data_IF_596507702303
#
_entry.id   IF_596507702303
#
_cell.length_a   1.000
_cell.length_b   1.000
_cell.length_c   1.000
_cell.angle_alpha   90.00
_cell.angle_beta   90.00
_cell.angle_gamma   90.00
#
_symmetry.space_group_name_H-M   'P 1'
#
loop_
_entity.id
_entity.type
_entity.pdbx_description
1 polymer ?
#
# COMPACT_ATOMS: atom_id res chain seq x y z
N UNK A 1 -6.58 12.80 11.59
CA UNK A 1 -6.01 11.44 11.60
C UNK A 1 -4.49 11.49 12.17
N UNK A 2 -4.07 11.22 13.50
CA UNK A 2 -2.81 11.13 13.99
C UNK A 2 -2.12 10.06 13.41
N UNK A 3 -1.01 10.39 12.55
CA UNK A 3 -0.10 9.92 12.56
C UNK A 3 0.58 9.21 14.10
N UNK A 4 1.48 7.81 13.95
CA UNK A 4 2.00 7.04 14.49
C UNK A 4 2.76 6.30 14.12
N UNK A 5 4.22 5.74 15.18
CA UNK A 5 5.37 5.07 14.85
C UNK A 5 4.99 3.60 15.42
N UNK A 6 5.80 2.81 14.33
CA UNK A 6 5.63 1.57 14.67
C UNK A 6 7.63 1.14 14.62
N UNK A 7 7.86 1.11 15.53
CA UNK A 7 9.73 1.53 15.79
C UNK A 7 9.84 3.06 15.77
N UNK A 8 10.59 3.00 14.47
CA UNK A 8 11.19 4.24 14.03
C UNK A 8 9.97 5.00 12.86
N UNK A 9 9.17 4.11 12.23
CA UNK A 9 8.68 4.41 10.88
C UNK A 9 7.64 4.96 11.22
N UNK A 10 7.24 6.26 10.51
CA UNK A 10 5.98 6.94 10.64
C UNK A 10 4.47 5.90 9.50
N UNK A 11 3.42 5.95 10.86
CA UNK A 11 2.55 5.41 9.82
C UNK A 11 1.07 6.45 9.93
N UNK A 12 1.03 7.02 8.61
CA UNK A 12 0.12 8.05 8.15
C UNK A 12 -0.30 8.33 6.59
N UNK A 13 -0.66 8.91 6.32
CA UNK A 13 -0.98 9.98 4.65
C UNK A 13 0.23 10.40 4.58
N UNK A 14 0.96 11.16 5.58
CA UNK A 14 1.96 11.97 5.16
C UNK A 14 3.32 11.32 5.08
N UNK A 15 3.38 9.93 4.86
CA UNK A 15 4.46 8.80 5.41
C UNK A 15 4.44 7.81 4.07
N UNK A 16 5.69 7.49 3.40
CA UNK A 16 5.68 6.36 2.51
C UNK A 16 4.76 5.11 2.96
N UNK A 17 4.08 4.60 2.24
CA UNK A 17 3.51 2.86 2.98
C UNK A 17 4.22 1.95 3.51
N UNK A 18 3.81 1.58 4.26
CA UNK A 18 4.61 0.56 5.07
C UNK A 18 4.49 -0.61 4.95
N UNK A 19 5.60 -1.25 4.47
CA UNK A 19 5.72 -2.62 3.55
C UNK A 19 6.17 -3.54 4.44
N UNK A 20 5.43 -4.81 4.80
CA UNK A 20 5.45 -5.99 5.54
C UNK A 20 5.56 -7.11 4.61
N UNK A 21 6.39 -7.80 4.85
CA UNK A 21 6.73 -8.95 4.21
C UNK A 21 6.42 -9.99 5.43
N UNK A 22 5.36 -10.73 4.96
CA UNK A 22 4.50 -12.31 6.02
C UNK A 22 5.47 -13.29 5.41
N UNK A 23 6.21 -13.51 5.80
CA UNK A 23 7.09 -15.36 6.06
C UNK A 23 6.18 -16.78 6.24
N UNK A 24 4.55 -16.35 7.39
CA UNK A 24 4.11 -17.33 7.46
C UNK A 24 5.27 -18.94 7.33
N UNK A 25 4.14 -19.75 6.75
CA UNK A 25 4.91 -20.71 6.86
C UNK A 25 5.87 -21.32 5.79
N UNK A 26 6.32 -20.49 5.11
CA UNK A 26 7.04 -20.95 3.90
C UNK A 26 9.05 -20.68 3.80
N UNK A 27 9.18 -20.78 5.03
CA UNK A 27 10.22 -21.37 5.95
C UNK A 27 10.39 -22.82 6.01
N UNK A 28 9.06 -23.62 5.66
CA UNK A 28 9.60 -25.03 5.42
C UNK A 28 10.17 -25.56 6.13
N UNK A 29 10.26 -25.63 7.69
CA UNK A 29 11.04 -25.94 8.98
C UNK A 29 12.36 -26.09 8.66
N UNK A 30 12.99 -24.74 7.95
CA UNK A 30 14.29 -24.76 7.92
C UNK A 30 14.39 -23.23 8.56
N UNK A 31 15.14 -23.33 9.62
CA UNK A 31 16.04 -21.91 10.01
C UNK A 31 16.55 -21.02 9.55
N UNK A 32 17.82 -22.06 8.74
CA UNK A 32 18.34 -21.42 7.75
C UNK A 32 17.48 -20.56 6.39
N UNK A 33 16.35 -21.52 5.65
CA UNK A 33 15.59 -20.47 4.93
C UNK A 33 14.85 -19.80 5.54
N UNK A 34 14.36 -19.63 6.53
CA UNK A 34 14.23 -18.39 7.19
C UNK A 34 14.88 -17.25 7.47
N UNK A 35 15.70 -17.61 7.95
CA UNK A 35 16.97 -16.56 7.69
C UNK A 35 17.65 -15.71 6.61
N UNK A 36 17.45 -16.63 5.29
CA UNK A 36 17.47 -16.08 4.25
C UNK A 36 16.33 -15.57 3.50
N UNK A 37 15.36 -15.75 4.06
CA UNK A 37 13.91 -15.10 4.06
C UNK A 37 14.30 -13.62 4.18
N UNK A 38 14.10 -13.22 5.22
CA UNK A 38 14.99 -12.00 6.12
C UNK A 38 15.69 -11.47 5.25
N UNK A 39 16.63 -11.73 4.49
CA UNK A 39 17.62 -10.91 3.75
C UNK A 39 17.15 -11.03 2.45
N UNK A 40 16.24 -11.63 2.25
CA UNK A 40 15.46 -11.16 0.73
C UNK A 40 14.63 -10.22 0.69
N UNK A 41 13.77 -10.01 2.14
CA UNK A 41 12.47 -9.42 2.19
C UNK A 41 13.54 -8.02 2.58
N UNK A 42 14.78 -7.96 3.47
CA UNK A 42 15.51 -6.41 3.67
C UNK A 42 16.49 -5.99 2.25
N UNK A 43 16.50 -7.34 1.42
CA UNK A 43 17.26 -6.87 0.21
C UNK A 43 15.98 -5.75 -0.75
N UNK A 44 14.84 -6.09 -0.92
CA UNK A 44 13.76 -5.91 -1.51
C UNK A 44 13.16 -4.63 -1.19
N UNK A 45 13.81 -4.21 0.09
CA UNK A 45 13.17 -2.90 0.32
C UNK A 45 12.15 -3.17 1.55
N UNK A 46 11.53 -4.18 1.98
CA UNK A 46 10.72 -4.15 2.91
C UNK A 46 10.71 -3.41 3.92
N UNK A 47 9.64 -3.19 5.04
CA UNK A 47 10.13 -2.43 5.93
C UNK A 47 9.76 -3.41 7.55
N UNK A 48 9.32 -3.89 7.41
CA UNK A 48 8.86 -6.13 8.31
C UNK A 48 9.03 -6.75 8.00
N UNK A 49 9.12 -7.33 8.69
CA UNK A 49 8.97 -8.56 8.86
C UNK A 49 8.04 -9.34 9.72
N UNK A 50 7.39 -10.52 8.86
CA UNK A 50 6.00 -10.84 9.94
C UNK A 50 6.03 -11.93 10.28
N UNK A 51 5.57 -12.52 11.33
CA UNK A 51 5.71 -14.45 11.40
C UNK A 51 4.00 -14.34 12.58
N UNK A 52 4.19 -15.60 12.38
CA UNK A 52 2.87 -16.18 12.60
C UNK A 52 3.45 -17.37 14.12
N UNK A 53 2.54 -17.21 15.68
CA UNK A 53 3.13 -17.81 16.44
C UNK A 53 1.98 -18.45 17.16
N UNK A 54 2.05 -19.36 17.04
CA UNK A 54 1.06 -20.34 17.67
C UNK A 54 1.93 -22.11 17.72
N UNK A 55 1.44 -22.59 18.02
CA UNK A 55 1.37 -24.62 17.98
C UNK A 55 0.12 -25.31 17.77
N UNK A 56 0.01 -25.98 17.18
CA UNK A 56 -1.22 -26.89 16.84
C UNK A 56 -1.61 -26.86 17.68
N UNK A 57 -1.60 -27.54 18.96
CA UNK A 57 -2.13 -27.80 20.33
C UNK A 57 -2.84 -26.60 20.74
N UNK A 58 -2.62 -25.26 20.12
CA UNK A 58 -3.48 -23.95 20.84
C UNK A 58 -4.36 -23.58 19.82
N UNK A 59 -4.16 -23.79 18.84
CA UNK A 59 -5.05 -23.50 17.25
C UNK A 59 -6.51 -24.39 17.07
N UNK A 60 -6.21 -25.80 17.55
CA UNK A 60 -6.91 -26.74 17.20
C UNK A 60 -6.80 -27.96 17.80
N UNK A 61 -7.92 -29.04 17.87
CA UNK A 61 -7.54 -30.36 18.15
C UNK A 61 -7.22 -31.54 17.47
N UNK A 62 -6.38 -32.46 18.22
CA UNK A 62 -5.02 -32.98 17.37
C UNK A 62 -6.33 -34.52 16.91
N UNK A 63 -7.09 -33.81 15.53
CA UNK A 63 -8.40 -34.84 15.27
C UNK A 63 -8.02 -34.82 13.50
N UNK A 64 -8.27 -36.04 12.99
CA UNK A 64 -8.01 -35.91 11.52
C UNK A 64 -9.39 -36.49 10.87
N UNK A 65 -10.93 -36.24 11.79
CA UNK A 65 -11.91 -36.74 11.47
C UNK A 65 -12.45 -35.64 11.81
N UNK A 66 -14.08 -35.64 10.57
CA UNK A 66 -15.17 -34.42 11.14
C UNK A 66 -14.98 -33.30 10.50
N UNK A 67 -15.09 -32.03 11.35
CA UNK A 67 -14.64 -30.89 10.64
C UNK A 67 -13.38 -30.44 10.73
N UNK A 68 -12.32 -31.10 11.35
CA UNK A 68 -11.29 -31.13 11.33
C UNK A 68 -10.33 -31.56 10.50
N UNK A 69 -10.87 -32.09 9.66
CA UNK A 69 -10.02 -33.25 8.28
C UNK A 69 -10.38 -32.05 7.21
N UNK A 70 -9.52 -31.62 6.49
CA UNK A 70 -9.73 -30.83 4.72
C UNK A 70 -10.14 -31.39 4.13
N UNK A 71 -11.40 -31.61 3.82
CA UNK A 71 -12.18 -32.22 2.43
C UNK A 71 -12.31 -31.47 1.25
N UNK A 72 -12.69 -30.38 1.45
CA UNK A 72 -13.23 -29.51 0.52
C UNK A 72 -11.41 -29.94 -1.03
N UNK A 73 -11.87 -30.23 -2.02
CA UNK A 73 -10.92 -30.80 -2.85
C UNK A 73 -10.50 -29.00 -3.82
N UNK A 74 -11.09 -28.14 -3.92
CA UNK A 74 -10.46 -26.91 -4.00
C UNK A 74 -9.59 -26.13 -2.91
N UNK A 75 -9.22 -26.46 -1.74
CA UNK A 75 -8.63 -26.19 -0.88
C UNK A 75 -6.99 -26.02 -1.08
N UNK A 76 -6.37 -25.46 -1.44
CA UNK A 76 -4.88 -25.75 -1.09
C UNK A 76 -4.15 -26.65 -0.36
N UNK A 77 -5.28 -26.80 0.84
CA UNK A 77 -4.55 -27.93 2.08
C UNK A 77 -5.66 -28.76 1.86
N UNK A 78 -6.34 -29.16 0.93
CA UNK A 78 -6.88 -30.86 0.75
C UNK A 78 -6.53 -32.13 1.25
N UNK A 79 -6.79 -32.62 2.05
CA UNK A 79 -6.43 -34.46 2.31
C UNK A 79 -5.48 -34.40 3.31
N UNK A 80 -5.35 -33.35 4.54
CA UNK A 80 -5.05 -33.38 5.89
C UNK A 80 -5.67 -32.87 7.01
N UNK A 81 -5.64 -33.13 8.12
CA UNK A 81 -6.27 -32.18 8.99
C UNK A 81 -5.63 -30.71 9.10
N UNK A 82 -6.36 -30.46 10.09
CA UNK A 82 -6.05 -28.74 10.30
C UNK A 82 -4.46 -29.18 11.83
N UNK A 83 -4.93 -29.69 12.64
CA UNK A 83 -3.51 -30.11 13.51
C UNK A 83 -2.34 -30.43 12.63
N UNK A 84 -2.69 -31.50 11.78
CA UNK A 84 -0.77 -31.76 11.46
C UNK A 84 -0.62 -30.64 9.90
N UNK A 85 -1.13 -29.73 8.99
CA UNK A 85 -1.29 -28.56 8.87
C UNK A 85 -0.15 -27.65 9.57
N UNK A 86 -1.31 -27.16 10.98
CA UNK A 86 -0.27 -26.21 11.85
C UNK A 86 0.86 -26.83 12.60
N UNK A 87 1.15 -28.29 12.78
CA UNK A 87 2.41 -28.62 13.25
C UNK A 87 3.40 -28.66 11.57
N UNK A 88 3.21 -28.81 10.32
CA UNK A 88 3.98 -27.82 9.45
C UNK A 88 4.17 -26.88 9.16
N UNK A 89 3.27 -25.90 9.41
CA UNK A 89 3.54 -24.29 9.21
C UNK A 89 3.91 -23.80 10.16
N UNK A 90 3.82 -24.46 11.37
CA UNK A 90 4.26 -23.46 12.72
C UNK A 90 5.49 -22.64 12.69
N UNK A 91 5.94 -21.82 12.64
CA UNK A 91 7.51 -21.44 13.08
C UNK A 91 7.95 -21.85 14.13
N UNK A 92 8.57 -22.56 15.23
CA UNK A 92 9.12 -23.03 16.39
C UNK A 92 9.54 -21.84 16.96
N UNK A 93 9.00 -21.89 18.18
CA UNK A 93 8.92 -20.94 19.46
C UNK A 93 10.53 -20.04 19.43
N UNK A 94 11.56 -20.66 19.66
CA UNK A 94 12.81 -20.74 19.87
C UNK A 94 13.67 -20.14 18.48
N UNK A 95 13.12 -19.99 17.43
CA UNK A 95 13.56 -19.32 16.41
C UNK A 95 13.22 -18.00 16.43
N UNK A 96 12.25 -17.67 17.23
CA UNK A 96 11.79 -16.22 16.62
C UNK A 96 12.73 -15.27 16.95
N UNK A 97 13.51 -15.14 18.46
CA UNK A 97 14.43 -14.51 18.50
C UNK A 97 15.67 -14.55 18.06
N UNK A 98 16.35 -15.74 17.03
CA UNK A 98 17.65 -15.19 15.87
C UNK A 98 16.57 -14.92 14.31
N UNK A 99 15.27 -14.92 14.31
CA UNK A 99 14.92 -14.33 13.18
C UNK A 99 14.69 -12.83 13.40
N UNK A 100 14.29 -12.42 14.33
CA UNK A 100 14.23 -10.87 14.69
C UNK A 100 15.83 -10.33 15.04
N UNK A 101 16.44 -10.77 15.65
CA UNK A 101 17.53 -10.64 15.32
C UNK A 101 18.34 -10.19 14.02
N UNK A 102 18.10 -11.29 13.34
CA UNK A 102 18.62 -11.40 11.76
C UNK A 102 18.20 -9.67 11.08
N UNK A 103 16.39 -9.84 11.42
CA UNK A 103 15.63 -8.82 10.84
C UNK A 103 16.01 -7.16 11.24
N UNK A 104 16.63 -7.05 12.63
CA UNK A 104 16.56 -5.73 13.06
C UNK A 104 18.13 -5.37 13.20
N UNK A 105 19.39 -6.34 12.82
CA UNK A 105 20.86 -6.36 12.11
C UNK A 105 20.38 -5.82 10.83
N UNK A 106 19.57 -6.07 9.53
CA UNK A 106 19.47 -5.45 8.36
C UNK A 106 18.17 -4.66 8.29
N UNK A 107 18.13 -3.97 9.38
CA UNK A 107 17.13 -2.99 9.51
C UNK A 107 15.76 -2.60 9.17
N UNK A 108 14.67 -3.92 9.13
CA UNK A 108 13.68 -4.43 9.47
C UNK A 108 13.06 -4.64 10.83
N UNK A 109 11.83 -3.85 11.05
CA UNK A 109 11.38 -3.77 12.08
C UNK A 109 10.79 -5.89 12.27
N UNK A 110 10.37 -6.25 13.10
CA UNK A 110 9.95 -7.93 13.33
C UNK A 110 8.93 -7.84 14.27
N UNK A 111 8.14 -8.30 14.37
CA UNK A 111 6.44 -8.46 14.66
C UNK A 111 5.84 -10.05 15.02
N UNK A 112 5.22 -10.28 14.98
CA UNK A 112 4.34 -11.61 14.71
C UNK A 112 2.62 -11.44 14.99
N UNK A 113 2.12 -12.47 14.53
CA UNK A 113 0.41 -12.66 14.86
C UNK A 113 0.32 -13.46 16.04
N UNK A 114 -0.17 -13.32 17.32
CA UNK A 114 -0.27 -14.27 18.27
C UNK A 114 -1.59 -14.90 17.84
N UNK A 115 -1.73 -16.09 18.44
CA UNK A 115 -3.11 -16.89 18.20
C UNK A 115 -4.15 -17.35 19.14
N UNK A 116 -2.97 -17.11 20.76
CA UNK A 116 -3.46 -17.53 21.72
C UNK A 116 -3.02 -16.60 22.88
N UNK A 117 -3.06 -16.46 24.40
CA UNK A 117 -2.79 -16.03 25.58
C UNK A 117 -1.16 -16.04 25.48
N UNK A 118 -0.99 -17.16 25.68
CA UNK A 118 0.83 -17.94 25.70
C UNK A 118 1.75 -17.25 24.27
N UNK A 119 1.16 -17.28 23.02
CA UNK A 119 1.87 -16.45 21.96
C UNK A 119 1.69 -14.87 22.46
N UNK A 120 0.51 -14.39 23.32
CA UNK A 120 1.15 -12.91 23.13
C UNK A 120 2.35 -12.84 24.56
N UNK A 121 2.16 -13.51 25.77
CA UNK A 121 3.15 -13.49 26.40
C UNK A 121 4.91 -13.89 25.86
N UNK A 122 4.40 -14.60 25.12
CA UNK A 122 5.82 -15.19 24.01
C UNK A 122 6.42 -13.80 23.82
N UNK A 123 5.67 -13.51 23.04
CA UNK A 123 6.58 -11.94 21.99
C UNK A 123 6.24 -10.69 23.19
N UNK A 124 5.93 -10.74 23.70
CA UNK A 124 5.90 -9.17 24.82
C UNK A 124 7.50 -9.82 25.77
N UNK A 125 8.16 -11.03 25.92
CA UNK A 125 9.60 -11.54 26.10
C UNK A 125 10.46 -10.62 24.77
N UNK A 126 9.94 -11.09 24.06
CA UNK A 126 10.54 -10.68 22.64
C UNK A 126 10.74 -9.18 22.63
N UNK A 127 10.13 -8.31 23.38
CA UNK A 127 9.82 -6.87 23.36
C UNK A 127 9.64 -6.47 21.39
N UNK A 128 8.54 -7.11 20.83
CA UNK A 128 8.13 -6.87 19.67
C UNK A 128 7.63 -5.46 19.50
N UNK A 129 7.63 -4.69 18.22
CA UNK A 129 7.36 -3.19 18.25
C UNK A 129 6.01 -2.67 18.04
N UNK A 130 5.24 -4.02 17.77
CA UNK A 130 3.36 -3.75 17.44
C UNK A 130 3.15 -5.66 17.02
N UNK A 131 1.78 -5.61 16.85
CA UNK A 131 1.07 -7.16 17.30
C UNK A 131 0.49 -7.06 15.59
N UNK A 132 0.14 -8.48 15.08
CA UNK A 132 -0.83 -8.28 14.08
C UNK A 132 -1.86 -9.17 14.73
N UNK A 133 -3.59 -9.02 14.75
CA UNK A 133 -4.48 -10.26 14.72
C UNK A 133 -4.81 -10.38 13.39
N UNK A 134 -4.70 -11.60 13.03
CA UNK A 134 -5.15 -12.35 11.75
C UNK A 134 -7.25 -12.10 11.34
N UNK A 135 -7.13 -12.67 10.13
CA UNK A 135 -8.70 -12.11 9.95
C UNK A 135 -9.63 -13.30 10.49
N UNK A 136 -8.94 -14.24 11.10
CA UNK A 136 -10.25 -15.50 12.16
C UNK A 136 -9.86 -14.98 13.26
N UNK A 137 -9.54 -14.57 13.45
CA UNK A 137 -9.03 -13.59 15.28
C UNK A 137 -10.01 -12.27 15.26
N UNK A 138 -9.99 -12.00 14.39
CA UNK A 138 -10.91 -10.29 14.03
C UNK A 138 -12.02 -10.35 15.09
N UNK A 139 -12.37 -11.41 15.07
CA UNK A 139 -13.99 -11.25 16.19
C UNK A 139 -13.87 -12.22 17.66
N UNK A 140 -12.04 -12.54 17.88
CA UNK A 140 -11.67 -12.72 19.41
C UNK A 140 -11.88 -11.89 19.59
N UNK A 141 -12.17 -11.07 20.78
CA UNK A 141 -12.64 -9.84 21.16
C UNK A 141 -11.47 -10.19 22.59
N UNK A 142 -11.63 -11.64 23.32
CA UNK A 142 -10.59 -11.58 24.27
C UNK A 142 -9.27 -11.70 24.21
N UNK A 143 -9.14 -12.20 22.91
CA UNK A 143 -7.17 -12.35 22.63
C UNK A 143 -7.03 -10.63 22.13
N UNK A 144 -8.17 -9.99 21.45
CA UNK A 144 -7.57 -8.03 21.23
C UNK A 144 -7.62 -7.55 21.92
N UNK A 145 -8.42 -8.16 23.23
CA UNK A 145 -8.27 -6.73 24.54
C UNK A 145 -6.77 -7.24 25.25
N UNK A 146 -6.52 -8.55 25.16
CA UNK A 146 -4.99 -8.62 25.92
C UNK A 146 -3.83 -7.87 25.12
N UNK A 147 -3.79 -8.63 23.74
CA UNK A 147 -3.04 -7.36 22.35
C UNK A 147 -2.79 -6.11 23.38
N UNK A 148 -4.02 -5.50 22.61
CA UNK A 148 -4.38 -4.23 23.21
C UNK A 148 -3.64 -3.70 24.50
N UNK A 149 -4.04 -4.40 25.59
CA UNK A 149 -3.68 -3.82 27.13
C UNK A 149 -2.08 -4.09 27.30
N UNK A 150 -1.24 -4.58 26.34
CA UNK A 150 0.12 -4.32 26.24
C UNK A 150 0.36 -2.86 25.80
N UNK A 151 -0.54 -1.81 25.33
CA UNK A 151 -0.17 -0.61 24.85
C UNK A 151 0.64 -0.64 23.59
N UNK A 152 1.36 -1.33 22.71
CA UNK A 152 1.65 -1.46 21.58
C UNK A 152 0.68 -1.37 20.44
N UNK A 153 1.03 -0.40 19.37
CA UNK A 153 0.53 -0.50 18.06
C UNK A 153 0.16 -2.01 17.55
N UNK A 154 -1.05 -1.86 17.07
CA UNK A 154 -2.22 -3.14 16.77
C UNK A 154 -2.23 -3.05 15.30
N UNK A 155 -2.03 -3.92 14.75
CA UNK A 155 -2.94 -4.02 13.19
C UNK A 155 -3.74 -5.42 13.08
N UNK A 156 -4.75 -4.96 12.39
CA UNK A 156 -6.12 -6.01 12.50
C UNK A 156 -6.66 -6.06 11.03
N UNK A 157 -6.60 -7.46 10.75
CA UNK A 157 -7.08 -7.43 9.31
C UNK A 157 -8.49 -8.13 9.56
N UNK A 158 -9.33 -7.25 8.34
CA UNK A 158 -10.68 -7.27 8.61
C UNK A 158 -11.52 -7.86 7.51
N UNK A 159 -10.58 -9.27 6.92
CA UNK A 159 -11.29 -10.44 6.09
C UNK A 159 -12.68 -11.13 6.87
N UNK A 160 -13.66 -11.22 5.82
CA UNK A 160 -15.33 -11.77 6.42
C UNK A 160 -16.02 -11.05 7.73
N UNK A 161 -15.02 -10.28 8.03
CA UNK A 161 -16.04 -9.58 9.07
C UNK A 161 -16.90 -8.41 8.58
N UNK A 162 -18.43 -8.90 9.12
CA UNK A 162 -19.01 -7.44 9.01
C UNK A 162 -18.99 -5.96 9.53
N UNK A 163 -19.45 -4.60 9.31
CA UNK A 163 -19.36 -3.75 10.23
C UNK A 163 -19.85 -3.66 11.21
N UNK A 164 -20.64 -4.39 12.16
CA UNK A 164 -21.16 -4.79 13.49
C UNK A 164 -20.23 -5.68 13.96
N UNK A 165 -19.41 -6.52 13.19
CA UNK A 165 -18.28 -7.46 14.58
C UNK A 165 -16.58 -6.54 14.04
N UNK A 166 -16.53 -5.51 13.48
CA UNK A 166 -15.84 -4.58 13.36
C UNK A 166 -15.62 -3.35 14.12
N UNK A 167 -16.70 -3.04 14.25
CA UNK A 167 -17.54 -1.89 15.63
C UNK A 167 -17.19 -2.65 16.98
N UNK A 168 -17.04 -3.81 16.81
CA UNK A 168 -17.45 -5.20 18.14
C UNK A 168 -15.56 -4.93 18.28
N UNK A 169 -15.06 -5.39 17.48
CA UNK A 169 -13.84 -5.11 17.54
C UNK A 169 -12.76 -4.21 17.66
N UNK A 170 -13.07 -3.10 17.16
CA UNK A 170 -12.48 -1.71 17.41
C UNK A 170 -12.91 -1.17 18.48
N UNK A 171 -13.93 -1.00 19.43
CA UNK A 171 -14.42 -0.86 20.45
C UNK A 171 -13.71 -1.50 21.77
N UNK A 172 -13.32 -3.29 21.33
CA UNK A 172 -12.80 -3.96 22.37
C UNK A 172 -11.13 -3.35 22.48
N UNK A 173 -10.93 -3.17 21.40
CA UNK A 173 -9.25 -2.62 21.79
C UNK A 173 -9.30 -1.45 21.81
N UNK A 174 -10.12 -0.63 21.72
CA UNK A 174 -10.11 0.90 22.25
C UNK A 174 -10.08 1.06 23.77
N UNK A 175 -11.06 -0.08 24.13
CA UNK A 175 -11.52 -0.13 25.76
C UNK A 175 -10.36 -0.63 26.07
N UNK A 176 -9.91 -1.58 25.94
CA UNK A 176 -8.74 -2.15 26.57
C UNK A 176 -7.26 -1.51 26.36
N UNK A 177 -7.23 -0.21 25.89
CA UNK A 177 -6.24 0.42 25.59
C UNK A 177 -5.19 1.20 24.53
N UNK A 178 -5.71 0.46 23.37
CA UNK A 178 -4.96 0.68 22.29
C UNK A 178 -5.64 2.02 21.56
N UNK A 179 -4.17 3.13 21.33
CA UNK A 179 -4.16 3.96 20.80
C UNK A 179 -4.05 4.13 19.30
N UNK A 180 -2.92 3.47 19.23
CA UNK A 180 -2.65 3.37 17.50
C UNK A 180 -3.01 2.13 16.85
N UNK A 181 -4.04 2.34 15.93
CA UNK A 181 -4.74 1.12 15.62
C UNK A 181 -4.57 1.20 14.08
N UNK A 182 -4.13 -0.04 13.18
CA UNK A 182 -4.66 -0.12 11.46
C UNK A 182 -5.74 -1.05 11.37
N UNK A 183 -6.71 -1.01 10.73
CA UNK A 183 -7.06 -1.70 9.82
C UNK A 183 -6.64 -2.44 8.81
N UNK A 184 -6.50 -3.58 8.05
CA UNK A 184 -6.45 -3.77 7.22
C UNK A 184 -7.47 -4.20 6.49
N UNK A 185 -7.94 -3.48 5.65
CA UNK A 185 -8.93 -4.83 3.91
C UNK A 185 -8.21 -6.41 3.92
N UNK A 186 -8.62 -7.14 3.88
CA UNK A 186 -8.10 -8.36 3.58
C UNK A 186 -9.45 -8.99 2.77
N UNK A 187 -9.25 -9.59 2.01
CA UNK A 187 -9.99 -10.72 1.05
C UNK A 187 -9.76 -12.35 1.85
N UNK A 188 -10.03 -13.20 2.58
CA UNK A 188 -9.34 -14.48 2.60
C UNK A 188 -9.81 -15.70 1.80
N UNK A 189 -9.56 -15.44 0.75
CA UNK A 189 -9.24 -16.47 -0.08
C UNK A 189 -7.50 -16.49 -0.97
N UNK A 190 -7.27 -17.23 -1.13
CA UNK A 190 -6.03 -17.97 -1.07
C UNK A 190 -5.65 -18.53 -2.54
N UNK A 191 -5.23 -17.94 -3.72
CA UNK A 191 -5.33 -16.62 -3.81
C UNK A 191 -6.25 -16.17 -3.98
N UNK A 192 -6.42 -14.27 -3.63
CA UNK A 192 -7.47 -13.24 -3.98
C UNK A 192 -7.47 -13.12 -5.38
N UNK A 193 -8.88 -12.75 -5.84
CA UNK A 193 -8.54 -12.34 -7.77
C UNK A 193 -8.80 -10.59 -7.02
N UNK A 194 -8.20 -10.18 -7.68
CA UNK A 194 -8.20 -8.57 -8.19
C UNK A 194 -9.56 -8.05 -8.15
N UNK A 195 -10.59 -8.93 -8.63
CA UNK A 195 -11.76 -8.18 -8.71
C UNK A 195 -13.16 -8.80 -7.59
N UNK A 196 -12.43 -9.66 -7.04
CA UNK A 196 -13.17 -9.63 -5.11
C UNK A 196 -11.97 -9.24 -4.22
N UNK A 197 -11.28 -8.09 -4.48
CA UNK A 197 -10.20 -7.61 -3.01
C UNK A 197 -10.80 -6.38 -2.76
N UNK A 198 -11.81 -5.68 -3.73
CA UNK A 198 -12.93 -4.74 -2.72
C UNK A 198 -12.12 -3.43 -2.39
N UNK A 199 -11.10 -2.78 -3.23
CA UNK A 199 -9.87 -2.42 -2.05
C UNK A 199 -11.09 -0.61 -2.11
N UNK A 200 -12.12 -0.21 -2.65
CA UNK A 200 -12.88 0.57 -2.61
C UNK A 200 -13.37 1.16 -0.92
N UNK A 201 -13.31 -0.06 -0.42
CA UNK A 201 -13.37 0.16 0.92
C UNK A 201 -12.77 0.63 1.75
N UNK A 202 -11.49 0.99 1.98
CA UNK A 202 -10.36 1.59 2.53
C UNK A 202 -10.24 2.83 2.73
N UNK A 203 -11.14 3.45 2.07
CA UNK A 203 -11.26 5.35 2.36
C UNK A 203 -13.00 5.28 3.39
N UNK A 204 -13.67 3.68 3.36
CA UNK A 204 -15.03 4.24 4.09
C UNK A 204 -14.58 3.60 5.21
N UNK A 205 -13.91 2.76 5.59
CA UNK A 205 -12.90 2.08 6.88
C UNK A 205 -12.46 3.15 7.45
N UNK A 206 -11.59 4.11 7.21
CA UNK A 206 -10.71 5.06 7.59
C UNK A 206 -11.70 5.77 8.51
N UNK A 207 -12.87 6.72 7.25
CA UNK A 207 -14.25 7.44 7.70
C UNK A 207 -14.97 6.80 9.07
N UNK A 208 -15.26 5.60 8.78
CA UNK A 208 -16.39 4.68 9.88
C UNK A 208 -15.37 4.49 11.31
N UNK A 209 -14.07 4.34 11.28
CA UNK A 209 -13.71 4.15 12.59
C UNK A 209 -12.07 5.30 12.90
N UNK A 210 -12.23 6.12 12.46
CA UNK A 210 -11.30 6.83 12.82
C UNK A 210 -9.76 6.35 13.11
N UNK A 211 -9.05 5.91 12.13
CA UNK A 211 -8.06 5.44 12.25
C UNK A 211 -7.02 5.00 10.68
N UNK A 212 -5.94 4.47 11.36
CA UNK A 212 -5.41 4.14 10.07
C UNK A 212 -5.94 2.98 8.92
N UNK A 213 -5.75 3.07 8.09
CA UNK A 213 -5.72 1.72 7.18
C UNK A 213 -4.93 1.45 6.27
N UNK A 214 -5.24 0.26 6.39
CA UNK A 214 -4.25 -0.50 5.16
C UNK A 214 -4.81 -1.57 3.94
N UNK A 215 -3.87 -2.59 3.62
CA UNK A 215 -4.29 -3.81 2.93
C UNK A 215 -3.68 -4.76 3.57
N UNK A 216 -4.04 -6.45 3.54
CA UNK A 216 -3.60 -7.39 3.80
C UNK A 216 -4.35 -8.22 2.13
N UNK A 217 -3.13 -8.37 1.42
CA UNK A 217 -3.14 -8.87 0.09
C UNK A 217 -2.99 -10.00 -0.34
N UNK A 218 -3.80 -10.77 -0.74
CA UNK A 218 -3.18 -12.07 -0.98
C UNK A 218 -3.74 -13.05 -2.64
N UNK A 219 -3.49 -11.37 -3.55
CA UNK A 219 -3.69 -11.62 -4.67
C UNK A 219 -2.64 -11.98 -5.65
N UNK A 220 -2.12 -12.29 -6.98
CA UNK A 220 -1.15 -12.45 -7.39
C UNK A 220 -0.61 -11.09 -7.75
N UNK A 221 0.47 -10.62 -8.05
CA UNK A 221 1.78 -9.26 -8.56
C UNK A 221 0.94 -8.54 -7.49
N UNK A 222 1.35 -6.73 -7.55
CA UNK A 222 1.30 -5.86 -7.24
C UNK A 222 -0.15 -4.82 -7.18
N UNK A 223 -0.89 -5.35 -8.56
CA UNK A 223 -1.79 -4.33 -9.03
C UNK A 223 -2.63 -3.78 -7.78
N UNK A 224 -3.30 -4.89 -7.17
CA UNK A 224 -4.09 -4.59 -5.81
C UNK A 224 -3.64 -3.36 -5.14
N UNK A 225 -2.12 -3.95 -4.16
CA UNK A 225 -1.29 -3.44 -3.14
C UNK A 225 -1.47 -1.46 -3.71
N UNK A 226 -0.97 -1.70 -4.77
CA UNK A 226 -0.93 0.37 -5.58
C UNK A 226 -2.41 0.38 -5.59
N UNK A 227 -2.87 0.00 -6.20
CA UNK A 227 -4.66 0.66 -5.83
C UNK A 227 -5.19 0.75 -4.58
N UNK A 228 -4.63 -0.04 -3.75
CA UNK A 228 -4.95 0.33 -2.01
C UNK A 228 -4.49 1.65 -2.07
N UNK A 229 -3.24 1.88 -2.29
CA UNK A 229 -2.17 3.00 -1.95
C UNK A 229 -2.54 3.98 -2.20
N UNK A 230 -3.63 4.11 -3.65
CA UNK A 230 -3.89 5.39 -4.31
C UNK A 230 -5.44 5.73 -3.74
N UNK A 231 -5.97 4.67 -2.58
CA UNK A 231 -6.85 4.84 -1.92
C UNK A 231 -6.87 5.22 -0.39
N UNK A 232 -5.48 5.28 -0.56
CA UNK A 232 -5.12 6.05 0.88
C UNK A 232 -4.69 4.84 1.97
N UNK A 233 -4.02 3.93 1.43
CA UNK A 233 -3.97 2.97 1.90
C UNK A 233 -2.26 2.54 3.32
N UNK A 234 -2.04 2.90 4.14
CA UNK A 234 -0.83 3.52 4.51
C UNK A 234 0.20 2.32 5.33
N UNK A 235 -0.39 1.08 5.08
CA UNK A 235 -0.14 -0.38 5.63
C UNK A 235 0.14 -1.23 4.14
N UNK A 236 0.59 -2.34 4.31
CA UNK A 236 0.71 -3.14 2.94
C UNK A 236 1.14 -4.89 3.41
N UNK A 237 0.56 -4.98 3.67
CA UNK A 237 1.22 -6.88 3.59
C UNK A 237 0.80 -7.56 2.95
N UNK A 238 1.80 -8.30 2.27
CA UNK A 238 1.87 -9.09 1.11
C UNK A 238 2.57 -10.88 1.79
N UNK A 239 1.84 -12.28 1.39
CA UNK A 239 2.94 -13.48 1.60
C UNK A 239 4.20 -13.22 0.85
N UNK A 240 5.23 -13.85 1.12
CA UNK A 240 6.73 -13.54 0.72
C UNK A 240 7.73 -14.56 1.19
N UNK A 241 8.17 -15.25 -0.04
CA UNK A 241 9.20 -16.75 -0.23
C UNK A 241 10.22 -16.43 -0.83
N UNK A 242 11.30 -17.15 -0.85
CA UNK A 242 12.23 -16.91 -2.04
C UNK A 242 12.01 -17.41 -3.47
N UNK A 243 11.27 -18.81 -3.19
CA UNK A 243 10.92 -19.51 -4.78
C UNK A 243 9.45 -20.16 -4.53
N UNK A 244 8.82 -19.99 -5.40
CA UNK A 244 7.48 -20.93 -4.89
C UNK A 244 7.30 -21.96 -5.92
N UNK A 245 8.14 -22.61 -6.45
CA UNK A 245 8.58 -23.56 -6.90
C UNK A 245 9.37 -24.60 -5.86
N UNK A 246 9.79 -23.88 -5.42
CA UNK A 246 10.55 -24.66 -3.84
C UNK A 246 9.16 -25.39 -2.58
N UNK A 247 7.95 -25.06 -2.93
CA UNK A 247 6.49 -25.04 -2.02
C UNK A 247 6.53 -24.54 -0.89
N UNK A 248 5.76 -24.76 -0.62
CA UNK A 248 5.59 -24.59 1.08
C UNK A 248 4.13 -24.00 1.29
N UNK A 249 3.85 -23.91 2.68
CA UNK A 249 2.09 -24.29 2.66
C UNK A 249 1.71 -23.02 1.84
N UNK A 250 1.94 -21.86 2.09
CA UNK A 250 1.66 -20.38 1.15
C UNK A 250 2.57 -19.93 0.21
N UNK A 251 3.09 -20.54 -0.10
CA UNK A 251 4.16 -20.64 -0.94
C UNK A 251 3.53 -20.30 -2.72
N UNK A 252 2.29 -20.58 -2.27
CA UNK A 252 1.66 -20.89 -4.19
C UNK A 252 1.44 -19.66 -4.54
N UNK A 253 1.02 -18.33 -3.68
CA UNK A 253 0.50 -16.84 -3.67
C UNK A 253 1.42 -16.05 -2.91
N UNK A 254 2.36 -16.08 -2.87
CA UNK A 254 3.64 -15.56 -2.13
C UNK A 254 4.04 -14.61 -3.52
N UNK A 255 4.37 -13.67 -3.06
CA UNK A 255 5.22 -12.53 -3.49
C UNK A 255 6.78 -13.54 -3.72
N UNK A 256 7.68 -13.20 -4.89
CA UNK A 256 9.25 -13.31 -4.61
C UNK A 256 9.83 -12.30 -5.24
N UNK A 257 11.15 -12.22 -4.48
CA UNK A 257 12.14 -10.77 -4.47
C UNK A 257 11.95 -10.04 -5.20
N UNK A 258 11.69 -10.67 -6.66
CA UNK A 258 11.73 -9.40 -7.66
C UNK A 258 10.46 -8.45 -7.15
N UNK A 259 9.30 -9.31 -6.67
CA UNK A 259 8.12 -9.01 -6.89
C UNK A 259 7.78 -8.30 -5.39
N UNK A 260 8.38 -8.22 -4.19
CA UNK A 260 8.32 -7.59 -3.62
C UNK A 260 9.56 -6.19 -3.56
N UNK A 261 10.36 -6.57 -4.56
CA UNK A 261 11.26 -5.27 -4.80
C UNK A 261 10.35 -4.11 -5.21
N UNK A 262 9.45 -4.98 -6.40
CA UNK A 262 8.34 -3.71 -7.55
C UNK A 262 7.12 -3.58 -6.71
N UNK A 263 6.48 -4.09 -5.39
CA UNK A 263 5.78 -3.63 -4.19
C UNK A 263 6.19 -2.62 -3.89
N UNK A 264 8.03 -2.26 -3.21
CA UNK A 264 8.01 -1.33 -2.30
C UNK A 264 8.01 0.24 -3.79
N UNK A 265 8.07 -0.58 -4.67
CA UNK A 265 8.61 0.46 -5.63
C UNK A 265 7.82 1.21 -5.66
N UNK A 266 6.49 0.45 -6.29
CA UNK A 266 5.37 0.79 -7.23
C UNK A 266 4.42 1.56 -6.27
N UNK A 267 4.31 0.96 -4.76
CA UNK A 267 3.40 1.84 -3.70
C UNK A 267 3.99 3.09 -3.20
N UNK A 268 5.44 3.11 -3.01
CA UNK A 268 5.70 4.19 -2.91
C UNK A 268 5.58 5.43 -4.05
N UNK A 269 5.87 4.92 -5.56
CA UNK A 269 5.35 5.66 -7.05
C UNK A 269 4.25 6.41 -6.57
N UNK A 270 2.91 5.15 -6.06
CA UNK A 270 1.88 5.44 -5.70
C UNK A 270 1.36 6.46 -5.14
N UNK A 271 2.14 6.32 -4.18
CA UNK A 271 1.94 7.04 -2.77
C UNK A 271 2.39 8.77 -2.82
N UNK A 272 3.46 8.92 -3.61
CA UNK A 272 3.90 10.47 -4.34
C UNK A 272 3.30 10.88 -5.17
N UNK A 273 2.46 9.70 -6.16
CA UNK A 273 1.51 10.63 -7.41
C UNK A 273 0.35 10.83 -6.52
N UNK A 274 -0.11 10.49 -5.37
CA UNK A 274 -1.39 11.31 -4.85
C UNK A 274 -0.85 12.70 -5.03
N UNK A 275 -0.28 13.55 -4.53
CA UNK A 275 -0.13 14.83 -4.40
C UNK A 275 -0.78 14.99 -3.15
N UNK A 276 -1.54 16.55 -4.04
CA UNK A 276 -2.39 17.37 -3.95
C UNK A 276 -3.18 18.08 -4.83
N UNK A 277 -4.07 18.32 -4.79
CA UNK A 277 -5.13 19.08 -5.83
C UNK A 277 -4.59 20.58 -6.41
N UNK A 278 -3.89 20.12 -7.63
CA UNK A 278 -3.03 21.65 -8.02
C UNK A 278 -4.53 21.64 -9.83
N UNK A 279 -4.23 23.34 -9.92
CA UNK A 279 -4.58 23.20 -11.31
C UNK A 279 -3.48 24.42 -11.76
N UNK A 280 -2.90 24.44 -13.13
CA UNK A 280 -2.02 25.64 -13.33
C UNK A 280 -0.86 24.96 -13.81
N UNK A 281 0.20 26.32 -14.01
CA UNK A 281 1.29 25.65 -14.30
C UNK A 281 2.42 25.40 -12.95
N UNK A 282 3.00 23.90 -12.84
CA UNK A 282 3.62 23.49 -12.18
C UNK A 282 5.00 24.14 -12.19
N UNK A 283 5.91 24.47 -11.49
CA UNK A 283 7.35 24.71 -11.41
C UNK A 283 8.09 24.07 -12.38
N UNK A 284 8.02 23.10 -12.52
CA UNK A 284 8.84 21.71 -13.33
C UNK A 284 8.02 21.63 -15.15
N UNK A 285 7.04 22.57 -14.73
CA UNK A 285 6.30 22.67 -16.20
C UNK A 285 6.34 23.92 -16.70
N UNK A 286 7.05 25.53 -15.92
CA UNK A 286 6.92 26.91 -16.41
C UNK A 286 7.96 26.73 -17.70
N UNK A 287 9.21 26.05 -17.54
CA UNK A 287 9.77 26.59 -19.13
C UNK A 287 8.72 25.54 -20.79
N UNK A 288 7.99 24.95 -20.20
CA UNK A 288 7.14 24.46 -21.29
C UNK A 288 6.40 25.60 -21.62
N UNK A 289 5.88 26.83 -21.04
CA UNK A 289 4.92 27.14 -21.35
C UNK A 289 5.56 27.89 -22.82
N UNK A 290 6.69 28.04 -23.21
CA UNK A 290 7.04 28.65 -24.48
C UNK A 290 6.71 27.65 -25.37
N UNK A 291 6.06 26.30 -25.66
CA UNK A 291 5.42 25.74 -26.22
C UNK A 291 4.00 25.74 -26.99
N UNK A 292 3.11 26.55 -25.74
CA UNK A 292 1.91 26.91 -25.95
C UNK A 292 1.93 27.98 -26.96
N UNK A 293 0.94 27.34 -28.03
CA UNK A 293 0.34 28.82 -28.82
C UNK A 293 0.14 29.81 -28.64
N UNK A 294 0.76 30.62 -29.29
CA UNK A 294 0.49 32.31 -28.90
C UNK A 294 0.39 32.91 -30.38
N UNK A 295 -0.48 33.88 -29.97
CA UNK A 295 -0.75 35.07 -31.47
C UNK A 295 0.99 35.61 -31.97
N UNK A 296 0.84 35.26 -33.31
CA UNK A 296 1.99 35.59 -34.24
C UNK A 296 1.26 36.33 -35.31
N UNK A 297 2.69 37.03 -35.88
CA UNK A 297 2.14 37.83 -36.85
C UNK A 297 2.78 36.81 -38.07
N UNK A 298 1.99 36.36 -39.47
CA UNK A 298 2.75 35.94 -39.99
C UNK A 298 3.01 35.92 -41.43
N UNK A 299 2.75 37.38 -41.69
CA UNK A 299 2.83 38.25 -43.04
C UNK A 299 3.62 39.53 -42.20
N UNK A 300 4.82 40.25 -43.45
CA UNK A 300 5.04 41.26 -42.74
C UNK A 300 3.86 42.32 -43.25
N UNK A 301 3.44 43.30 -42.23
CA UNK A 301 2.55 44.30 -42.21
C UNK A 301 2.96 45.77 -41.87
N UNK A 302 2.13 46.61 -42.88
CA UNK A 302 2.93 48.32 -42.68
C UNK A 302 1.54 48.35 -41.67
N UNK A 303 2.67 49.59 -41.25
CA UNK A 303 1.36 50.87 -39.98
C UNK A 303 -0.27 51.28 -40.63
N UNK A 304 -0.76 51.00 -39.99
CA UNK A 304 -2.32 51.43 -39.82
C UNK A 304 -3.07 50.05 -40.89
N UNK A 305 -2.48 48.77 -40.95
CA UNK A 305 -3.01 47.80 -41.78
C UNK A 305 -3.36 46.85 -40.78
N UNK A 306 -5.05 46.24 -40.96
CA UNK A 306 -5.52 45.70 -40.32
C UNK A 306 -5.16 44.00 -40.21
N UNK A 307 -5.09 43.63 -38.89
CA UNK A 307 -5.44 42.29 -38.36
C UNK A 307 -6.62 41.26 -39.32
N UNK A 308 -6.04 40.28 -39.44
CA UNK A 308 -6.84 39.13 -40.42
C UNK A 308 -6.49 37.65 -40.20
N UNK A 309 -7.19 36.90 -40.62
CA UNK A 309 -7.12 35.14 -40.05
C UNK A 309 -5.92 34.62 -41.11
N UNK A 310 -5.29 36.24 -41.82
CA UNK A 310 -4.07 35.16 -42.92
C UNK A 310 -3.40 36.48 -42.47
N UNK A 311 -2.85 37.21 -41.45
CA UNK A 311 -1.89 37.67 -41.37
C UNK A 311 -1.63 37.37 -39.39
N UNK A 312 -2.85 37.63 -39.05
CA UNK A 312 -2.38 36.75 -37.49
C UNK A 312 -2.96 35.77 -37.24
N UNK A 313 -1.97 35.04 -36.59
CA UNK A 313 -2.20 33.28 -36.43
C UNK A 313 -1.97 33.19 -35.12
N UNK A 314 -2.98 31.84 -34.90
CA UNK A 314 -2.05 31.67 -32.93
C UNK A 314 -1.35 29.68 -33.71
N UNK A 315 -0.04 30.30 -33.56
CA UNK A 315 1.32 29.67 -33.21
C UNK A 315 1.92 29.37 -32.10
N UNK A 316 2.96 27.86 -32.13
CA UNK A 316 3.67 28.25 -31.54
C UNK A 316 5.16 29.19 -31.79
N UNK A 317 5.72 29.60 -31.00
CA UNK A 317 6.36 29.46 -29.63
C UNK A 317 4.53 30.11 -28.63
N UNK A 318 5.03 30.66 -27.31
CA UNK A 318 4.06 30.57 -26.53
C UNK A 318 4.43 32.15 -26.00
N UNK A 319 4.84 32.88 -26.65
CA UNK A 319 5.74 34.09 -26.13
C UNK A 319 4.93 35.32 -26.49
N UNK A 320 4.06 35.42 -27.15
CA UNK A 320 2.81 36.34 -27.80
C UNK A 320 1.07 36.45 -27.21
N UNK A 321 0.54 37.27 -27.18
CA UNK A 321 -0.76 37.46 -26.57
C UNK A 321 -1.59 35.96 -26.59
N UNK A 322 -2.22 35.35 -25.71
CA UNK A 322 -3.44 34.21 -25.22
C UNK A 322 -4.03 34.51 -26.99
N UNK A 323 -4.01 33.05 -27.47
CA UNK A 323 -5.19 32.44 -28.28
C UNK A 323 -6.24 33.37 -28.22
N UNK A 324 -7.03 33.59 -27.29
CA UNK A 324 -8.26 33.55 -26.48
C UNK A 324 -8.43 35.39 -27.24
N UNK A 325 -7.55 36.11 -27.43
CA UNK A 325 -7.76 37.75 -27.75
C UNK A 325 -8.00 37.52 -29.74
N UNK A 326 -7.36 36.49 -30.50
CA UNK A 326 -7.47 36.44 -31.78
C UNK A 326 -8.50 37.21 -32.24
N UNK A 327 -10.08 36.92 -31.97
CA UNK A 327 -11.32 37.68 -32.64
C UNK A 327 -11.37 38.85 -31.95
N UNK A 328 -11.03 39.49 -30.77
CA UNK A 328 -11.20 40.66 -30.61
C UNK A 328 -9.93 41.80 -31.37
N UNK A 329 -8.95 40.79 -31.64
CA UNK A 329 -7.98 41.58 -32.78
C UNK A 329 -8.21 41.57 -34.12
N UNK A 330 -8.99 41.10 -34.59
CA UNK A 330 -9.50 40.79 -36.38
C UNK A 330 -10.26 42.12 -36.30
N UNK A 331 -9.52 42.90 -37.37
CA UNK A 331 -9.95 44.23 -37.87
C UNK A 331 -9.57 45.56 -36.80
N UNK A 332 -8.70 45.12 -35.22
CA UNK A 332 -7.65 46.48 -35.38
C UNK A 332 -6.83 46.51 -36.06
N UNK A 333 -6.44 48.07 -35.77
CA UNK A 333 -4.89 48.22 -36.88
C UNK A 333 -3.20 48.08 -36.17
N UNK A 334 -2.74 47.61 -36.72
CA UNK A 334 -1.69 47.52 -36.40
C UNK A 334 -1.16 49.10 -35.92
N UNK A 335 0.07 49.18 -34.86
CA UNK A 335 0.28 50.51 -34.59
C UNK A 335 1.20 50.83 -35.25
N UNK A 336 2.13 50.39 -35.73
CA UNK A 336 3.16 50.33 -36.13
C UNK A 336 3.78 49.37 -37.45
N UNK A 337 4.62 49.39 -38.15
CA UNK A 337 5.40 48.27 -39.53
C UNK A 337 5.05 46.67 -38.22
N UNK A 338 5.26 45.82 -38.90
CA UNK A 338 5.44 44.50 -38.05
C UNK A 338 6.00 43.54 -38.92
N UNK A 339 6.87 43.12 -38.77
CA UNK A 339 7.52 42.14 -39.25
C UNK A 339 7.03 40.66 -38.83
N UNK A 340 7.00 39.53 -39.86
CA UNK A 340 6.33 38.13 -40.10
C UNK A 340 7.45 37.74 -39.28
N UNK A 341 7.04 36.62 -37.90
CA UNK A 341 7.34 35.82 -36.80
C UNK A 341 7.69 36.59 -35.68
N UNK A 342 7.02 37.93 -35.16
CA UNK A 342 6.73 38.51 -34.61
C UNK A 342 5.52 37.93 -33.72
N UNK A 343 6.10 38.19 -32.50
CA UNK A 343 5.11 37.65 -31.28
C UNK A 343 4.31 38.77 -31.33
N UNK A 344 3.09 38.68 -31.18
CA UNK A 344 2.05 40.01 -30.89
C UNK A 344 1.98 40.52 -29.04
N UNK A 345 2.15 41.19 -29.42
CA UNK A 345 1.51 42.27 -27.99
C UNK A 345 0.93 43.29 -28.30
N UNK A 346 0.46 43.98 -27.16
CA UNK A 346 -0.78 44.90 -27.16
C UNK A 346 -0.42 45.96 -27.60
N UNK A 347 1.17 46.20 -27.31
CA UNK A 347 2.14 47.48 -27.87
C UNK A 347 1.49 47.66 -29.47
N UNK A 348 1.82 46.64 -30.05
CA UNK A 348 1.92 46.72 -31.91
C UNK A 348 -0.01 46.51 -32.07
N UNK A 349 -0.81 46.88 -31.33
CA UNK A 349 -1.91 47.58 -31.63
C UNK A 349 -2.97 48.91 -31.46
N UNK A 350 -3.64 49.13 -32.09
CA UNK A 350 -4.03 49.70 -32.28
C UNK A 350 -5.47 50.15 -31.71
#
# INVERSE_FOLDING_TARGET
MTSFKIGERLIGADAPPFIIAEMSGNHNQSLDMALQIVEAAAKAGAHALKLQTYTADTMTLDLAEGEFFIKDPNSLWAGTSLYALYEKAHTPWEWHAPIFARARELGLLAFSTPFDDSAVDFLESLDVPAYKIASFENTDLPLIRRVAATGKPLIISTGMASIAELDETVRAAREAGCKDLVLLKCTSTYPASPANSNVRTIPHLRELFDCQVGLSDHSMGVGVSVAAVALGATVVEKHFTLERAAGGVDASFSLEPSELASLVIETERAWQAMGQVHYGVTEAEGQSLVYRRSLYVTQDMAAGELFDATNLRAIRPGLGLAPRHAQSLLGRRARQAIKRGTALDWSLVE
#
